data_IF_688142732659
#
_entry.id   IF_688142732659
#
_cell.length_a   1.000
_cell.length_b   1.000
_cell.length_c   1.000
_cell.angle_alpha   90.00
_cell.angle_beta   90.00
_cell.angle_gamma   90.00
#
_symmetry.space_group_name_H-M   'P 1'
#
loop_
_entity.id
_entity.type
_entity.pdbx_description
1 polymer ?
#
# COMPACT_ATOMS: atom_id res chain seq x y z
N UNK A 1 1.43 15.64 2.49
CA UNK A 1 2.11 15.17 3.48
C UNK A 1 2.28 13.58 3.51
N UNK A 2 0.78 13.23 3.37
CA UNK A 2 0.57 11.81 3.52
C UNK A 2 1.48 11.03 2.38
N UNK A 3 1.28 11.24 1.25
CA UNK A 3 2.39 11.08 0.20
C UNK A 3 4.04 10.94 0.60
N UNK A 4 4.57 12.00 1.06
CA UNK A 4 5.67 12.13 1.21
C UNK A 4 6.11 11.06 2.62
N UNK A 5 5.14 10.91 3.67
CA UNK A 5 5.25 9.77 4.24
C UNK A 5 5.18 8.44 3.75
N UNK A 6 4.08 8.18 2.60
CA UNK A 6 4.14 7.45 2.01
C UNK A 6 5.35 6.53 1.23
N UNK A 7 6.14 7.72 0.49
CA UNK A 7 7.34 7.74 0.10
C UNK A 7 8.19 7.05 0.76
N UNK A 8 8.29 7.62 1.89
CA UNK A 8 9.29 7.38 2.98
C UNK A 8 9.14 5.62 3.51
N UNK A 9 8.11 5.59 3.62
CA UNK A 9 7.74 3.75 4.14
C UNK A 9 8.10 2.55 3.16
N UNK A 10 7.64 3.56 1.93
CA UNK A 10 8.41 2.32 0.87
C UNK A 10 10.01 2.45 0.65
N UNK A 11 10.36 3.59 0.73
CA UNK A 11 12.13 3.49 0.92
C UNK A 11 12.51 2.62 2.36
N UNK A 12 11.57 2.76 3.12
CA UNK A 12 12.16 2.21 4.13
C UNK A 12 12.10 0.45 4.46
N UNK A 13 10.89 0.31 3.74
CA UNK A 13 10.34 -1.15 3.74
C UNK A 13 10.57 -2.27 2.93
N UNK A 14 11.10 -1.29 1.57
CA UNK A 14 11.19 -2.01 0.61
C UNK A 14 12.74 -1.93 0.40
N UNK A 15 13.76 -2.93 0.49
CA UNK A 15 15.24 -2.63 1.20
C UNK A 15 15.80 -3.16 -0.28
N UNK A 16 15.10 -3.74 -1.48
CA UNK A 16 15.84 -4.38 -2.62
C UNK A 16 15.31 -3.23 -4.33
N UNK A 17 16.45 -2.63 -4.60
CA UNK A 17 16.30 -2.25 -5.50
C UNK A 17 15.59 -2.92 -6.88
N UNK A 18 15.85 -4.03 -6.75
CA UNK A 18 14.81 -5.12 -7.64
C UNK A 18 13.59 -4.93 -7.58
N UNK A 19 13.34 -4.61 -6.30
CA UNK A 19 11.55 -5.17 -6.01
C UNK A 19 10.60 -4.02 -6.86
N UNK A 20 9.87 -4.93 -7.74
CA UNK A 20 9.09 -3.89 -8.56
C UNK A 20 7.94 -3.30 -7.85
N UNK A 21 8.00 -1.67 -7.98
CA UNK A 21 6.65 -0.91 -7.22
C UNK A 21 5.48 -0.40 -8.54
N UNK A 22 4.91 -1.06 -8.05
CA UNK A 22 3.52 -0.82 -8.77
C UNK A 22 2.45 0.22 -8.51
N UNK A 23 2.52 1.15 -8.75
CA UNK A 23 1.16 2.03 -8.59
C UNK A 23 -0.10 1.72 -9.38
N UNK A 24 -1.48 2.15 -7.99
CA UNK A 24 -2.77 1.66 -8.43
C UNK A 24 -3.89 2.54 -8.05
N UNK A 25 -3.84 3.32 -9.34
CA UNK A 25 -4.71 4.29 -9.73
C UNK A 25 -6.43 3.78 -9.92
N UNK A 26 -7.66 4.74 -10.42
CA UNK A 26 -8.74 4.88 -9.48
C UNK A 26 -9.68 3.82 -8.46
N UNK A 27 -8.71 3.74 -7.32
CA UNK A 27 -9.58 3.53 -6.24
C UNK A 27 -10.16 4.48 -5.52
N UNK A 28 -10.98 4.71 -4.44
CA UNK A 28 -11.73 5.40 -3.89
C UNK A 28 -10.77 6.35 -2.93
N UNK A 29 -9.10 6.39 -3.07
CA UNK A 29 -8.06 6.54 -2.12
C UNK A 29 -7.40 7.58 -3.28
N UNK A 30 -6.50 8.47 -2.85
CA UNK A 30 -5.99 9.65 -3.23
C UNK A 30 -4.74 8.46 -4.18
N UNK A 31 -4.00 7.76 -3.77
CA UNK A 31 -3.16 6.48 -4.38
C UNK A 31 -2.71 5.56 -3.31
N UNK A 32 -2.25 4.52 -4.13
CA UNK A 32 -2.06 3.10 -3.45
C UNK A 32 -0.42 2.74 -4.33
N UNK A 33 0.52 2.00 -3.59
CA UNK A 33 1.59 1.61 -4.17
C UNK A 33 1.55 -0.17 -3.42
N UNK A 34 2.09 -0.45 -4.41
CA UNK A 34 2.59 -2.11 -4.47
C UNK A 34 3.53 -2.96 -4.21
N UNK A 35 4.24 -3.50 -3.37
CA UNK A 35 5.86 -4.31 -3.87
C UNK A 35 5.41 -5.81 -3.63
N UNK A 36 6.05 -6.02 -4.76
CA UNK A 36 5.76 -7.81 -4.14
C UNK A 36 7.13 -8.51 -4.43
N UNK A 37 7.64 -8.91 -3.43
CA UNK A 37 9.00 -9.62 -2.92
C UNK A 37 8.70 -11.28 -2.64
N UNK A 38 8.37 -12.36 -3.68
CA UNK A 38 8.48 -13.24 -3.52
C UNK A 38 7.31 -13.74 -2.95
N UNK A 39 7.36 -14.43 -1.25
CA UNK A 39 5.99 -14.34 -0.91
C UNK A 39 5.35 -13.43 -0.09
N UNK A 40 6.82 -12.38 0.12
CA UNK A 40 6.00 -10.75 0.73
C UNK A 40 5.46 -10.25 -0.11
N UNK A 41 4.41 -9.32 0.40
CA UNK A 41 3.63 -8.74 -0.33
C UNK A 41 3.38 -7.64 0.65
N UNK A 42 3.48 -5.94 -0.01
CA UNK A 42 3.33 -4.61 0.85
C UNK A 42 2.83 -3.97 0.01
N UNK A 43 1.30 -3.17 0.65
CA UNK A 43 0.79 -2.32 0.29
C UNK A 43 1.00 -1.12 0.90
N UNK A 44 1.11 0.32 0.27
CA UNK A 44 1.25 1.56 1.16
C UNK A 44 -0.25 2.38 0.54
N UNK A 45 -0.48 3.05 1.16
CA UNK A 45 -2.21 3.51 0.57
C UNK A 45 -2.10 5.06 1.66
N UNK A 46 -2.86 6.02 0.93
CA UNK A 46 -3.17 7.58 1.63
C UNK A 46 -4.47 7.72 0.56
N UNK A 47 -4.82 8.59 1.84
CA UNK A 47 -6.25 9.64 1.49
C UNK A 47 -6.17 10.31 2.51
N UNK A 48 -6.20 11.59 1.74
CA UNK A 48 -6.27 12.96 2.90
C UNK A 48 -4.77 12.82 3.92
N UNK A 49 -5.44 12.61 4.83
CA UNK A 49 -4.08 12.83 5.52
C UNK A 49 -3.49 11.76 6.71
N UNK A 50 -4.30 10.33 5.80
CA UNK A 50 -4.00 9.42 6.37
C UNK A 50 -3.58 8.48 5.76
N UNK A 51 -2.46 7.43 6.15
CA UNK A 51 -1.20 6.77 5.23
C UNK A 51 -2.12 4.95 6.52
N UNK A 52 -1.32 4.09 5.37
CA UNK A 52 -1.77 2.38 5.74
C UNK A 52 -0.66 2.16 5.42
N UNK A 53 -0.01 1.36 6.12
CA UNK A 53 1.19 0.10 5.30
C UNK A 53 0.60 -1.34 5.62
N UNK A 54 0.42 -2.07 5.16
CA UNK A 54 0.13 -3.41 4.95
C UNK A 54 0.76 -4.21 4.71
N UNK A 55 1.43 -5.31 5.52
CA UNK A 55 2.80 -6.28 5.10
C UNK A 55 2.50 -7.65 5.71
N UNK A 56 2.16 -8.73 4.65
CA UNK A 56 1.62 -9.94 4.73
C UNK A 56 2.40 -10.82 3.80
N UNK A 57 2.77 -11.90 4.93
CA UNK A 57 3.00 -12.90 3.77
C UNK A 57 2.28 -14.63 3.33
N UNK A 58 2.50 -14.92 2.42
CA UNK A 58 1.60 -16.02 1.78
C UNK A 58 1.50 -16.16 -0.02
N UNK A 59 0.32 -17.06 -0.05
CA UNK A 59 -0.56 -17.71 -0.95
C UNK A 59 -1.55 -16.47 -1.66
N UNK A 60 -2.07 -15.62 -0.88
CA UNK A 60 -3.33 -14.78 -0.96
C UNK A 60 -2.68 -13.70 -1.56
N UNK A 61 -4.01 -13.25 -2.66
CA UNK A 61 -3.15 -12.51 -3.56
C UNK A 61 -4.04 -11.19 -3.06
N UNK A 62 -2.99 -10.21 -4.09
CA UNK A 62 -2.96 -8.71 -3.35
C UNK A 62 -4.53 -8.27 -3.64
N UNK A 63 -4.99 -8.92 -4.83
CA UNK A 63 -5.96 -8.57 -5.57
C UNK A 63 -7.24 -8.46 -4.49
N UNK A 64 -7.26 -9.39 -3.59
CA UNK A 64 -8.21 -9.93 -2.50
C UNK A 64 -8.24 -9.26 -1.21
N UNK A 65 -6.96 -8.34 -1.04
CA UNK A 65 -6.31 -7.32 -0.16
C UNK A 65 -6.85 -5.91 -0.24
N UNK A 66 -6.14 -5.79 -1.58
CA UNK A 66 -6.94 -4.10 -1.94
C UNK A 66 -8.18 -3.58 -1.46
N UNK A 67 -9.35 -4.23 -1.52
CA UNK A 67 -10.30 -3.77 -1.49
C UNK A 67 -10.45 -4.07 0.30
N UNK A 68 -10.16 -4.31 0.81
CA UNK A 68 -9.58 -4.47 2.62
C UNK A 68 -9.28 -3.18 2.89
N UNK A 69 -7.82 -2.88 2.40
CA UNK A 69 -7.22 -1.68 2.89
C UNK A 69 -7.79 -0.83 2.67
N UNK A 70 -9.06 -0.44 1.12
CA UNK A 70 -9.50 0.62 0.99
C UNK A 70 -10.48 0.94 2.09
N UNK A 71 -11.38 -0.09 2.03
CA UNK A 71 -12.57 0.13 3.16
C UNK A 71 -11.66 0.86 4.88
N UNK A 72 -11.09 0.18 4.92
CA UNK A 72 -10.54 0.25 5.93
C UNK A 72 -10.04 1.90 6.62
N UNK A 73 -8.99 1.99 5.34
CA UNK A 73 -8.58 3.10 5.09
C UNK A 73 -9.57 4.69 4.98
N UNK A 74 -10.55 4.08 4.42
CA UNK A 74 -12.05 5.50 4.25
C UNK A 74 -13.23 5.38 5.64
N UNK A 75 -12.50 4.03 6.47
CA UNK A 75 -13.88 3.93 7.64
C UNK A 75 -13.28 5.00 8.91
N UNK A 76 -11.62 5.32 8.58
CA UNK A 76 -10.97 6.33 9.28
C UNK A 76 -11.20 7.93 9.24
N UNK A 77 -11.71 7.79 7.91
CA UNK A 77 -12.56 9.63 7.55
C UNK A 77 -14.05 9.85 8.30
N UNK A 78 -14.83 8.78 8.54
CA UNK A 78 -16.02 9.19 9.37
C UNK A 78 -15.93 9.95 10.96
#
# INVERSE_FOLDING_TARGET
>A
MAENLTLDLISRYVYRDDTEIKAVDGLKLDKMYIAEEGTRKQIFAYSGKQVIHVAYYGKMKIEDIIPLVSEKLLSYQE
#
